data_IF_582370078949
#
_entry.id   IF_582370078949
#
_cell.length_a   1.000
_cell.length_b   1.000
_cell.length_c   1.000
_cell.angle_alpha   90.00
_cell.angle_beta   90.00
_cell.angle_gamma   90.00
#
_symmetry.space_group_name_H-M   'P 1'
#
loop_
_entity.id
_entity.type
_entity.pdbx_description
1 polymer ?
#
# COMPACT_ATOMS: atom_id res chain seq x y z
N UNK A 1 -27.19 18.12 -22.67
CA UNK A 1 -26.80 17.83 -21.17
C UNK A 1 -26.51 17.07 -21.14
N UNK A 2 -26.18 15.97 -21.88
CA UNK A 2 -25.43 14.45 -21.61
C UNK A 2 -23.88 15.03 -22.07
N UNK A 3 -23.12 15.43 -22.80
CA UNK A 3 -22.02 16.49 -22.97
C UNK A 3 -20.98 16.68 -21.41
N UNK A 4 -22.15 18.14 -21.26
CA UNK A 4 -21.32 18.27 -20.04
C UNK A 4 -21.12 17.49 -18.45
N UNK A 5 -22.29 16.90 -18.43
CA UNK A 5 -22.27 15.62 -17.22
C UNK A 5 -20.88 14.83 -17.68
N UNK A 6 -20.29 14.61 -18.87
CA UNK A 6 -19.46 13.44 -19.23
C UNK A 6 -18.18 14.34 -18.69
N UNK A 7 -17.93 16.11 -19.15
CA UNK A 7 -16.95 16.47 -18.46
C UNK A 7 -16.58 16.80 -17.08
N UNK A 8 -17.56 16.78 -16.30
CA UNK A 8 -17.30 17.41 -15.14
C UNK A 8 -17.10 16.21 -14.26
N UNK A 9 -17.85 14.87 -14.56
CA UNK A 9 -17.06 13.42 -14.37
C UNK A 9 -15.86 13.43 -14.28
N UNK A 10 -15.40 13.84 -15.54
CA UNK A 10 -13.56 13.69 -15.79
C UNK A 10 -12.87 14.46 -15.15
N UNK A 11 -13.28 15.28 -14.96
CA UNK A 11 -12.74 16.49 -14.42
C UNK A 11 -12.33 16.02 -12.77
N UNK A 12 -13.20 15.90 -12.25
CA UNK A 12 -13.23 15.24 -10.92
C UNK A 12 -12.81 13.91 -10.76
N UNK A 13 -12.97 12.83 -11.60
CA UNK A 13 -11.95 11.95 -11.46
C UNK A 13 -10.67 11.92 -11.69
N UNK A 14 -9.97 12.99 -12.53
CA UNK A 14 -9.09 13.00 -12.41
C UNK A 14 -8.33 14.35 -11.06
N UNK A 15 -8.97 15.04 -10.65
CA UNK A 15 -8.70 15.36 -8.84
C UNK A 15 -8.51 14.40 -8.01
N UNK A 16 -9.51 13.44 -8.53
CA UNK A 16 -9.49 12.32 -7.42
C UNK A 16 -8.59 11.34 -7.62
N UNK A 17 -7.60 11.47 -8.84
CA UNK A 17 -7.02 10.17 -9.08
C UNK A 17 -5.48 11.29 -8.55
N UNK A 18 -5.36 12.91 -8.90
CA UNK A 18 -3.84 13.50 -8.16
C UNK A 18 -4.18 13.67 -7.06
N UNK A 19 -4.84 13.36 -6.05
CA UNK A 19 -5.28 13.68 -4.74
C UNK A 19 -4.80 11.88 -4.63
N UNK A 20 -5.21 11.10 -4.66
CA UNK A 20 -5.19 9.68 -4.36
C UNK A 20 -3.48 9.15 -4.98
N UNK A 21 -3.25 9.79 -5.81
CA UNK A 21 -1.46 9.60 -6.24
C UNK A 21 -0.79 10.32 -5.02
N UNK A 22 -0.95 11.52 -4.38
CA UNK A 22 0.02 11.95 -3.84
C UNK A 22 0.18 11.38 -2.43
N UNK A 23 -1.48 11.26 -1.43
CA UNK A 23 -1.74 10.87 -0.59
C UNK A 23 -0.94 8.73 -0.48
N UNK A 24 -1.49 8.57 -1.38
CA UNK A 24 -0.79 7.07 -1.19
C UNK A 24 0.36 6.87 -1.69
N UNK A 25 1.11 7.48 -2.41
CA UNK A 25 2.59 7.82 -2.84
C UNK A 25 3.18 8.11 -1.50
N UNK A 26 2.88 9.57 -0.32
CA UNK A 26 3.36 9.52 0.64
C UNK A 26 3.91 8.12 1.63
N UNK A 27 2.20 7.60 2.06
CA UNK A 27 2.23 6.73 2.81
C UNK A 27 3.02 4.84 2.52
N UNK A 28 2.89 5.05 0.90
CA UNK A 28 3.89 3.87 0.17
C UNK A 28 5.25 4.50 0.52
N UNK A 29 6.01 5.65 0.60
CA UNK A 29 6.84 6.12 0.31
C UNK A 29 7.72 5.02 1.62
N UNK A 30 6.83 5.66 2.63
CA UNK A 30 7.68 5.54 4.05
C UNK A 30 7.21 4.23 4.50
N UNK A 31 6.76 3.04 3.81
CA UNK A 31 6.52 1.70 4.52
C UNK A 31 7.50 0.82 3.53
N UNK A 32 7.63 1.31 2.27
CA UNK A 32 8.11 -0.14 1.29
C UNK A 32 9.09 0.73 0.63
N UNK A 33 9.36 2.13 0.67
CA UNK A 33 10.59 2.70 -0.39
C UNK A 33 9.64 3.09 -1.80
N UNK A 34 10.60 4.45 -1.88
CA UNK A 34 9.99 5.05 -3.17
C UNK A 34 9.58 4.13 -4.67
N UNK A 35 10.80 2.69 -4.89
CA UNK A 35 10.13 2.21 -5.82
C UNK A 35 8.81 1.66 -5.96
N UNK A 36 9.00 0.68 -5.09
CA UNK A 36 7.66 0.19 -4.17
C UNK A 36 6.06 1.29 -4.76
N UNK A 37 6.28 2.32 -3.68
CA UNK A 37 5.49 3.60 -3.81
C UNK A 37 5.28 3.82 -5.37
N UNK A 38 6.23 4.14 -6.10
CA UNK A 38 6.17 4.18 -7.27
C UNK A 38 5.05 3.62 -8.06
N UNK A 39 5.22 1.97 -8.24
CA UNK A 39 4.60 1.07 -8.75
C UNK A 39 3.16 1.05 -7.89
N UNK A 40 3.08 0.70 -6.64
CA UNK A 40 1.56 0.79 -6.09
C UNK A 40 0.63 1.93 -6.63
N UNK A 41 1.37 2.71 -6.94
CA UNK A 41 0.43 3.78 -7.02
C UNK A 41 0.37 3.94 -9.01
N UNK A 42 1.17 3.63 -9.48
CA UNK A 42 0.37 3.31 -10.90
C UNK A 42 -0.27 2.31 -11.42
N UNK A 43 -0.12 0.73 -10.46
CA UNK A 43 -1.13 0.03 -10.49
C UNK A 43 -2.62 -0.04 -10.19
N UNK A 44 -2.69 0.55 -8.95
CA UNK A 44 -4.04 1.18 -8.64
C UNK A 44 -4.49 1.87 -9.19
N UNK A 45 -4.49 2.98 -10.46
CA UNK A 45 -4.79 4.19 -10.77
C UNK A 45 -4.96 3.50 -12.31
N UNK A 46 -3.81 2.56 -12.92
CA UNK A 46 -4.04 1.92 -13.85
C UNK A 46 -5.97 0.75 -13.58
N UNK A 47 -5.97 0.27 -12.98
CA UNK A 47 -6.83 -0.81 -12.57
C UNK A 47 -8.31 0.04 -12.45
N UNK A 48 -8.16 1.51 -11.59
CA UNK A 48 -9.39 2.59 -11.13
C UNK A 48 -9.57 3.59 -12.78
N UNK A 49 -8.90 3.65 -13.60
CA UNK A 49 -9.12 3.85 -14.79
C UNK A 49 -9.66 3.13 -15.56
N UNK A 50 -9.15 1.54 -15.92
CA UNK A 50 -10.06 0.66 -16.41
C UNK A 50 -11.20 0.11 -15.52
N UNK A 51 -11.35 0.31 -14.93
CA UNK A 51 -13.02 -0.12 -13.79
C UNK A 51 -13.62 0.61 -14.26
N UNK A 52 -13.27 2.52 -14.34
CA UNK A 52 -14.11 3.40 -15.13
C UNK A 52 -14.27 3.48 -16.47
N UNK A 53 -13.46 2.80 -17.10
CA UNK A 53 -13.74 2.88 -18.97
C UNK A 53 -14.82 2.03 -18.73
N UNK A 54 -14.66 0.00 -17.94
CA UNK A 54 -15.31 -0.23 -18.03
C UNK A 54 -17.11 -0.01 -17.32
N UNK A 55 -17.22 1.15 -16.98
CA UNK A 55 -18.59 1.21 -16.17
C UNK A 55 -18.86 2.18 -17.05
N UNK A 56 -18.23 3.42 -17.82
CA UNK A 56 -18.67 3.93 -19.48
C UNK A 56 -19.09 3.39 -20.25
N UNK A 57 -17.91 2.59 -20.91
CA UNK A 57 -18.45 1.39 -22.17
C UNK A 57 -19.13 0.41 -22.01
N UNK A 58 -19.90 0.06 -21.37
CA UNK A 58 -20.23 -1.31 -21.10
C UNK A 58 -21.61 -1.73 -20.91
N UNK A 59 -22.60 -2.49 -20.97
CA UNK A 59 -23.81 -3.44 -20.70
C UNK A 59 -23.51 -3.54 -19.52
N UNK A 60 -25.00 -3.58 -18.32
CA UNK A 60 -25.22 -3.94 -17.03
C UNK A 60 -24.21 -5.43 -16.93
N UNK A 61 -23.92 -6.29 -16.86
CA UNK A 61 -23.43 -7.07 -16.50
C UNK A 61 -21.67 -6.88 -16.35
N UNK A 62 -21.20 -5.82 -17.13
CA UNK A 62 -19.82 -5.75 -16.41
C UNK A 62 -20.30 -4.48 -15.49
N UNK A 63 -20.99 -3.70 -15.89
CA UNK A 63 -21.43 -2.87 -14.78
C UNK A 63 -21.61 -3.35 -13.65
N UNK A 64 -21.89 -4.95 -13.00
CA UNK A 64 -22.02 -5.79 -11.95
C UNK A 64 -20.69 -5.93 -11.18
N UNK A 65 -19.66 -6.31 -11.64
CA UNK A 65 -18.72 -6.68 -11.68
C UNK A 65 -17.64 -5.44 -11.19
N UNK A 66 -17.54 -4.08 -12.56
CA UNK A 66 -16.50 -3.00 -12.36
C UNK A 66 -16.76 -2.35 -11.18
N UNK A 67 -18.60 -2.41 -10.53
CA UNK A 67 -18.91 -1.03 -9.67
C UNK A 67 -18.40 -1.56 -8.21
N UNK A 68 -17.83 -3.25 -7.81
CA UNK A 68 -17.94 -3.48 -6.74
C UNK A 68 -16.23 -3.51 -6.44
N UNK A 69 -15.09 -3.99 -8.05
CA UNK A 69 -14.27 -3.80 -8.13
C UNK A 69 -13.88 -1.90 -7.45
N UNK A 70 -14.15 -1.20 -8.55
CA UNK A 70 -13.90 -0.09 -8.29
C UNK A 70 -13.98 0.74 -7.02
N UNK A 71 -14.85 0.13 -5.98
CA UNK A 71 -15.38 0.49 -4.34
C UNK A 71 -14.23 -0.07 -3.85
N UNK A 72 -13.70 -0.95 -4.03
CA UNK A 72 -12.51 -2.16 -3.38
C UNK A 72 -11.46 -1.05 -3.54
N UNK A 73 -11.02 -0.43 -4.70
CA UNK A 73 -10.21 0.28 -5.29
C UNK A 73 -9.90 1.46 -4.31
N UNK A 74 -11.32 1.83 -4.14
CA UNK A 74 -11.55 3.38 -3.85
C UNK A 74 -11.21 3.21 -2.20
N UNK A 75 -11.71 2.45 -1.92
CA UNK A 75 -11.56 2.13 -0.37
C UNK A 75 -10.15 1.83 0.13
N UNK A 76 -9.01 1.18 -0.57
CA UNK A 76 -7.97 1.23 -0.39
C UNK A 76 -7.00 2.29 -0.76
N UNK A 77 -7.27 3.02 -1.47
CA UNK A 77 -6.87 4.28 -1.80
C UNK A 77 -7.50 5.58 -0.72
N UNK A 78 -8.65 5.60 -0.11
CA UNK A 78 -9.00 6.35 0.73
C UNK A 78 -8.63 6.21 1.81
N UNK A 79 -8.32 4.89 2.49
CA UNK A 79 -8.00 4.45 3.48
C UNK A 79 -6.09 4.44 3.66
N UNK A 80 -5.78 4.73 2.71
CA UNK A 80 -4.25 5.04 2.65
C UNK A 80 -4.30 6.84 2.65
N UNK A 81 -4.85 7.45 2.30
CA UNK A 81 -4.98 8.92 2.38
C UNK A 81 -5.46 9.32 3.87
N UNK A 82 -6.64 8.31 4.46
CA UNK A 82 -6.41 9.03 5.48
C UNK A 82 -5.32 8.62 6.68
N UNK A 83 -4.67 7.69 6.39
CA UNK A 83 -3.71 7.21 6.65
C UNK A 83 -2.42 7.99 6.82
N UNK A 84 -2.10 8.23 5.64
CA UNK A 84 -1.30 9.87 5.30
C UNK A 84 -1.57 10.68 6.18
N UNK A 85 -2.69 11.58 5.77
CA UNK A 85 -3.27 12.08 6.67
C UNK A 85 -2.65 12.92 7.47
N UNK A 86 -3.59 11.45 8.70
CA UNK A 86 -3.18 11.51 9.79
C UNK A 86 -1.66 11.10 10.35
N UNK A 87 -0.76 10.57 9.58
CA UNK A 87 0.87 10.30 9.84
C UNK A 87 1.26 11.67 9.63
N UNK A 88 0.87 12.70 8.63
CA UNK A 88 1.06 13.92 8.30
C UNK A 88 0.82 15.39 9.73
N UNK A 89 -0.60 14.82 10.57
CA UNK A 89 -0.98 15.34 11.45
C UNK A 89 0.31 14.67 13.07
N UNK A 90 -0.06 13.86 13.06
CA UNK A 90 0.29 12.52 14.10
C UNK A 90 2.29 13.45 14.09
N UNK A 91 2.49 13.46 12.76
CA UNK A 91 4.66 13.80 12.49
C UNK A 91 4.43 15.24 12.91
N UNK A 92 3.47 16.29 12.36
CA UNK A 92 4.02 17.85 12.86
C UNK A 92 3.59 17.81 14.57
N UNK A 93 2.31 17.16 15.14
CA UNK A 93 2.69 17.26 16.73
C UNK A 93 3.90 16.19 17.45
N UNK A 94 4.05 15.41 16.62
CA UNK A 94 5.48 14.32 17.52
C UNK A 94 6.84 15.13 17.00
N UNK A 95 7.07 15.82 15.76
CA UNK A 95 8.39 15.95 15.46
C UNK A 95 8.84 17.40 16.30
N UNK A 96 8.22 18.25 17.34
CA UNK A 96 8.60 18.62 18.06
C UNK A 96 8.84 18.26 19.80
N UNK A 97 7.76 17.67 20.30
CA UNK A 97 8.14 17.11 21.58
C UNK A 97 8.76 15.78 21.84
N UNK A 98 8.67 14.86 21.01
CA UNK A 98 9.16 13.47 21.01
C UNK A 98 10.67 12.61 20.95
N UNK A 99 11.50 13.27 19.94
CA UNK A 99 12.41 12.98 19.94
C UNK A 99 13.34 13.96 21.00
N UNK A 100 13.20 15.08 21.21
CA UNK A 100 13.16 16.05 22.25
C UNK A 100 13.75 15.30 23.36
N UNK A 101 12.35 14.82 24.31
CA UNK A 101 12.03 14.17 25.48
C UNK A 101 13.15 12.84 25.61
N UNK A 102 12.89 12.07 24.73
CA UNK A 102 14.13 10.90 24.71
C UNK A 102 15.10 10.94 24.95
N UNK A 103 15.86 11.99 24.45
CA UNK A 103 17.50 12.07 24.24
C UNK A 103 17.50 13.18 25.33
N UNK A 104 16.70 14.01 25.94
CA UNK A 104 17.17 14.64 27.54
C UNK A 104 16.92 13.49 28.52
N UNK A 105 16.22 12.51 28.39
CA UNK A 105 16.24 11.29 28.90
C UNK A 105 17.12 10.14 29.29
N UNK A 106 17.85 10.21 28.13
CA UNK A 106 19.25 9.82 27.12
C UNK A 106 19.88 10.01 28.19
N UNK A 107 20.48 11.71 28.25
CA UNK A 107 21.63 12.77 28.79
C UNK A 107 21.19 12.55 30.34
N UNK A 108 20.04 12.88 30.45
CA UNK A 108 19.83 12.44 32.26
C UNK A 108 20.03 10.95 32.76
N UNK A 109 19.95 9.98 32.04
CA UNK A 109 20.74 8.78 32.47
C UNK A 109 22.17 8.65 32.40
N UNK A 110 22.88 9.13 30.90
CA UNK A 110 23.84 9.19 31.30
C UNK A 110 24.82 9.78 32.70
N UNK A 111 23.85 11.14 32.73
CA UNK A 111 24.67 11.78 34.04
C UNK A 111 24.64 11.11 35.00
N UNK A 112 23.29 10.47 35.24
CA UNK A 112 22.93 9.97 36.49
C UNK A 112 24.11 8.72 36.67
N UNK A 113 24.27 7.87 35.59
CA UNK A 113 25.87 7.26 35.71
C UNK A 113 26.88 7.31 36.25
N UNK A 114 27.40 8.40 35.58
CA UNK A 114 28.43 9.23 35.73
C UNK A 114 28.45 9.95 36.87
N UNK A 115 27.78 10.22 37.31
CA UNK A 115 27.57 10.62 38.77
C UNK A 115 27.72 9.05 39.70
N UNK A 116 27.00 7.98 39.84
CA UNK A 116 27.11 6.63 40.66
C UNK A 116 28.88 6.15 40.47
N UNK A 117 28.83 6.22 38.92
CA UNK A 117 30.38 5.75 39.38
C UNK A 117 31.41 6.83 39.91
N UNK A 118 31.49 7.94 39.98
CA UNK A 118 31.90 8.91 41.04
C UNK A 118 32.12 8.52 42.57
N UNK A 119 30.48 8.68 42.56
CA UNK A 119 30.22 8.42 44.42
C UNK A 119 30.80 6.56 44.34
N UNK A 120 30.30 6.12 43.87
CA UNK A 120 31.07 4.59 43.98
C UNK A 120 32.78 4.58 43.99
N UNK A 121 33.25 5.46 43.43
CA UNK A 121 34.76 4.90 43.88
C UNK A 121 35.12 5.90 44.81
N UNK A 122 34.58 6.96 45.19
CA UNK A 122 34.55 7.80 46.74
C UNK A 122 34.37 6.55 47.89
N UNK A 123 33.60 6.13 47.32
CA UNK A 123 33.15 5.01 48.52
C UNK A 123 33.85 4.12 48.93
N UNK A 124 34.55 3.50 47.77
CA UNK A 124 36.00 2.93 48.05
C UNK A 124 36.78 3.20 48.30
N UNK A 125 36.96 4.24 48.04
CA UNK A 125 38.32 4.87 49.21
C UNK A 125 38.52 5.07 50.69
N UNK A 126 36.82 5.34 51.01
CA UNK A 126 36.57 5.67 52.20
C UNK A 126 36.99 4.16 52.91
N UNK A 127 36.16 2.96 52.17
CA UNK A 127 36.14 1.72 52.61
C UNK A 127 37.86 1.39 52.88
N UNK A 128 38.61 1.65 52.28
CA UNK A 128 40.13 0.95 52.01
C UNK A 128 40.43 2.01 53.57
N UNK A 129 40.04 3.32 53.73
CA UNK A 129 40.69 4.17 55.03
C UNK A 129 39.71 3.11 56.29
N UNK A 130 38.75 2.77 56.07
CA UNK A 130 37.90 2.66 56.96
C UNK A 130 38.42 0.99 57.73
N UNK A 131 39.09 0.24 56.50
CA UNK A 131 39.69 -0.87 56.69
C UNK A 131 41.43 -0.98 57.55
N UNK A 132 41.61 -0.08 57.19
CA UNK A 132 42.97 0.67 57.60
C UNK A 132 42.65 0.77 59.60
N UNK A 133 41.47 2.02 59.66
CA UNK A 133 41.38 2.27 61.00
C UNK A 133 40.78 0.85 61.94
N UNK A 134 39.98 0.15 61.43
CA UNK A 134 39.30 -1.37 61.77
C UNK A 134 40.58 -2.37 62.01
N UNK A 135 41.65 -2.36 61.12
CA UNK A 135 42.95 -2.96 61.84
C UNK A 135 43.35 -2.35 62.88
N UNK A 136 43.96 -1.08 62.59
CA UNK A 136 44.45 -0.59 63.89
C UNK A 136 43.73 -0.84 65.14
N UNK A 137 42.64 -0.71 65.33
CA UNK A 137 41.75 -1.16 66.32
C UNK A 137 41.61 -2.20 66.75
N UNK A 138 41.93 -3.55 65.80
CA UNK A 138 42.25 -4.54 66.39
C UNK A 138 43.45 -5.05 67.16
N UNK A 139 44.70 -4.07 66.74
CA UNK A 139 45.67 -4.24 67.70
C UNK A 139 45.70 -3.50 68.53
N UNK A 140 44.78 -2.32 68.80
CA UNK A 140 44.46 -1.89 70.12
C UNK A 140 43.12 -1.01 70.18
N UNK A 141 42.47 -1.92 71.18
CA UNK A 141 41.14 -1.52 71.25
C UNK A 141 40.79 -0.26 71.42
N UNK A 142 41.60 0.05 72.93
CA UNK A 142 41.21 1.27 73.63
C UNK A 142 41.69 3.06 72.79
N UNK A 143 42.58 2.77 71.70
CA UNK A 143 43.29 3.83 71.08
C UNK A 143 41.85 4.55 70.60
N UNK A 144 41.40 5.59 71.79
CA UNK A 144 40.78 6.44 71.01
C UNK A 144 40.44 8.01 69.96
N UNK A 145 41.36 7.88 69.18
CA UNK A 145 42.13 8.45 68.06
C UNK A 145 41.31 7.74 67.06
N UNK A 146 41.78 5.94 67.30
CA UNK A 146 41.25 5.35 65.72
C UNK A 146 39.80 5.13 65.62
N UNK A 147 39.10 5.13 67.01
CA UNK A 147 37.59 4.90 67.08
C UNK A 147 37.07 6.34 66.44
N UNK A 148 37.23 7.73 66.88
CA UNK A 148 36.62 8.71 66.40
C UNK A 148 37.11 8.52 64.84
N UNK A 149 38.27 8.76 64.83
CA UNK A 149 38.20 8.46 62.75
C UNK A 149 37.76 7.37 62.24
N UNK A 150 37.56 6.30 62.79
CA UNK A 150 36.32 4.98 62.35
C UNK A 150 34.83 6.05 62.19
N UNK A 151 34.40 6.53 62.83
CA UNK A 151 32.80 6.96 63.12
C UNK A 151 32.85 7.93 62.17
N UNK A 152 33.86 8.87 61.85
CA UNK A 152 33.71 10.32 60.92
C UNK A 152 33.45 9.74 59.73
N UNK A 153 34.55 8.43 59.51
CA UNK A 153 34.79 7.82 58.02
C UNK A 153 33.39 7.36 57.51
N UNK A 154 32.72 6.55 58.63
CA UNK A 154 31.34 5.99 58.25
C UNK A 154 29.91 7.19 58.10
N UNK A 155 30.20 8.47 59.17
CA UNK A 155 29.18 9.15 58.80
C UNK A 155 29.56 9.84 57.57
N UNK A 156 31.01 9.78 57.12
CA UNK A 156 31.17 10.58 55.66
C UNK A 156 30.61 9.84 54.66
N UNK A 157 30.56 8.44 54.60
CA UNK A 157 30.34 7.26 53.71
C UNK A 157 28.66 7.28 53.66
N UNK A 158 28.00 7.62 55.43
CA UNK A 158 26.55 7.38 55.13
C UNK A 158 26.25 8.59 54.32
N UNK A 159 26.87 9.81 54.41
CA UNK A 159 26.10 11.47 53.67
C UNK A 159 26.61 11.50 52.57
N UNK A 160 27.37 10.77 51.65
CA UNK A 160 27.32 10.15 50.24
C UNK A 160 26.58 9.55 49.55
N UNK A 161 26.23 8.37 50.21
CA UNK A 161 24.85 7.20 49.99
C UNK A 161 23.67 7.94 50.27
N UNK A 162 23.65 8.59 51.09
CA UNK A 162 22.03 9.60 51.12
C UNK A 162 22.46 10.56 50.07
N UNK A 163 23.19 11.54 49.71
CA UNK A 163 22.89 12.71 48.26
C UNK A 163 23.18 11.80 46.90
N UNK A 164 23.66 10.32 46.97
CA UNK A 164 23.40 9.99 45.91
C UNK A 164 22.49 9.24 45.42
N UNK A 165 21.35 8.78 46.98
CA UNK A 165 19.93 8.52 46.58
C UNK A 165 19.07 9.51 46.70
N UNK A 166 19.18 10.82 47.20
CA UNK A 166 18.59 12.04 46.77
C UNK A 166 18.72 12.43 45.29
N UNK A 167 19.69 12.24 44.94
CA UNK A 167 20.09 12.71 43.46
C UNK A 167 19.73 11.70 42.70
N UNK A 168 19.78 10.51 42.65
CA UNK A 168 18.79 9.45 41.76
C UNK A 168 17.46 9.32 41.93
N UNK A 169 16.65 9.69 43.02
CA UNK A 169 15.01 9.81 42.99
C UNK A 169 14.69 11.29 42.82
N UNK A 170 15.97 12.81 42.20
CA UNK A 170 15.68 13.50 41.68
C UNK A 170 15.74 13.30 40.28
N UNK A 171 13.96 13.40 39.74
CA UNK A 171 13.90 13.39 38.15
C UNK A 171 13.16 14.93 38.10
N UNK A 172 14.17 15.89 37.40
CA UNK A 172 13.45 17.25 36.73
C UNK A 172 12.43 17.18 36.35
N UNK A 173 11.18 17.53 36.79
CA UNK A 173 9.98 17.49 35.13
C UNK A 173 9.43 18.65 35.05
N UNK A 174 10.22 20.28 35.72
CA UNK A 174 9.97 21.31 35.09
C UNK A 174 11.95 22.12 34.60
N UNK A 175 12.11 21.99 33.57
CA UNK A 175 13.43 23.08 33.29
C UNK A 175 14.21 21.75 32.57
N UNK A 176 13.97 20.61 32.32
CA UNK A 176 14.94 19.86 32.10
C UNK A 176 16.24 19.73 31.71
N UNK A 177 15.80 21.06 31.25
CA UNK A 177 17.79 21.20 29.94
C UNK A 177 18.56 21.75 30.54
N UNK A 178 18.37 23.22 31.76
CA UNK A 178 18.96 23.76 32.78
C UNK A 178 19.61 22.72 34.10
N UNK A 179 18.48 21.33 34.06
CA UNK A 179 19.03 20.64 34.98
C UNK A 179 20.67 20.02 34.62
N UNK A 180 20.04 19.63 33.13
CA UNK A 180 21.09 18.65 32.41
C UNK A 180 22.13 19.72 32.27
N UNK A 181 22.03 21.02 32.11
CA UNK A 181 23.32 21.76 31.67
C UNK A 181 24.36 21.89 32.89
N UNK A 182 23.54 21.73 34.30
CA UNK A 182 24.00 22.37 35.34
C UNK A 182 24.97 20.72 36.07
N UNK A 183 24.25 19.74 35.63
CA UNK A 183 25.00 18.63 36.24
C UNK A 183 26.01 18.07 35.25
N UNK A 184 25.93 18.24 34.13
CA UNK A 184 26.39 17.77 33.05
C UNK A 184 28.23 19.14 33.16
N UNK A 185 28.08 20.38 34.02
CA UNK A 185 29.14 21.14 34.08
C UNK A 185 29.50 20.83 34.98
N UNK A 186 29.40 20.04 36.55
CA UNK A 186 29.18 19.68 37.59
C UNK A 186 30.20 18.30 37.11
N UNK A 187 29.92 17.12 36.13
CA UNK A 187 30.54 16.10 35.83
C UNK A 187 31.54 16.26 34.92
N UNK A 188 32.34 17.69 34.13
CA UNK A 188 32.41 18.11 32.70
C UNK A 188 32.09 17.38 31.69
N UNK A 189 30.95 16.74 31.70
CA UNK A 189 30.17 16.29 30.27
C UNK A 189 30.02 17.01 29.48
N UNK A 190 30.45 17.17 28.22
CA UNK A 190 30.16 17.78 27.10
C UNK A 190 29.35 17.23 26.52
N UNK A 191 27.97 17.45 26.01
CA UNK A 191 26.76 17.31 25.43
C UNK A 191 26.60 18.27 24.04
N UNK A 192 26.49 17.68 22.86
CA UNK A 192 26.20 18.42 21.61
C UNK A 192 24.83 19.12 21.89
N UNK A 193 24.81 20.49 21.50
CA UNK A 193 23.21 21.13 21.52
C UNK A 193 22.41 19.91 20.38
N UNK A 194 21.45 20.10 21.07
CA UNK A 194 20.18 19.37 20.35
C UNK A 194 19.89 20.12 19.39
N UNK A 195 20.91 19.63 18.40
CA UNK A 195 20.43 19.92 17.00
C UNK A 195 18.82 19.45 16.11
N UNK A 196 18.12 19.62 15.46
CA UNK A 196 16.84 19.18 15.12
C UNK A 196 16.83 18.00 14.79
N UNK A 197 16.67 17.29 15.24
CA UNK A 197 17.09 15.54 14.20
C UNK A 197 15.85 15.55 13.16
N UNK A 198 15.99 15.69 11.70
CA UNK A 198 15.16 15.37 11.05
C UNK A 198 14.27 13.94 11.14
N UNK A 199 13.30 14.45 11.84
CA UNK A 199 12.44 13.38 12.79
C UNK A 199 11.35 13.07 11.49
N UNK A 200 11.60 12.62 9.57
CA UNK A 200 10.97 12.44 9.19
C UNK A 200 10.27 10.83 9.38
N UNK A 201 11.62 9.87 9.56
CA UNK A 201 11.18 8.62 9.17
C UNK A 201 10.61 8.09 10.80
N UNK A 202 11.01 8.51 11.95
CA UNK A 202 10.51 8.42 13.53
C UNK A 202 8.88 8.55 13.12
N UNK A 203 8.12 9.58 13.25
CA UNK A 203 6.97 9.68 13.18
C UNK A 203 6.03 9.15 12.37
N UNK A 204 6.15 8.54 11.48
CA UNK A 204 5.33 7.32 10.65
C UNK A 204 5.31 6.41 11.55
N UNK A 205 6.33 5.33 11.96
CA UNK A 205 6.34 4.30 13.05
C UNK A 205 5.90 4.86 14.10
N UNK A 206 5.88 5.86 14.83
CA UNK A 206 5.20 5.97 15.74
C UNK A 206 3.18 5.76 15.75
N UNK A 207 2.79 6.52 14.63
CA UNK A 207 1.48 6.68 13.99
C UNK A 207 1.02 5.49 13.74
N UNK A 208 1.79 4.65 13.05
CA UNK A 208 0.92 3.28 13.07
C UNK A 208 1.00 2.31 13.90
N UNK A 209 1.99 2.77 14.87
CA UNK A 209 1.49 1.48 15.92
C UNK A 209 0.44 2.23 17.27
N UNK A 210 0.20 3.52 17.21
CA UNK A 210 -0.55 4.38 17.72
C UNK A 210 -1.67 3.92 17.55
N UNK A 211 -2.11 4.03 15.79
CA UNK A 211 -2.94 3.57 15.22
C UNK A 211 -3.91 2.34 15.61
N UNK A 212 -2.73 1.18 15.03
CA UNK A 212 -3.54 -0.16 14.85
C UNK A 212 -2.95 -0.98 16.11
N UNK A 213 -1.86 -0.31 16.65
CA UNK A 213 -1.59 -1.46 18.14
C UNK A 213 -0.27 -2.74 17.31
N UNK A 214 0.07 -1.98 16.29
CA UNK A 214 0.98 -3.25 15.55
C UNK A 214 2.62 -2.60 15.64
N UNK A 215 3.02 -3.78 15.23
CA UNK A 215 4.47 -2.91 15.32
C UNK A 215 4.82 -2.93 13.28
N UNK A 216 5.55 -2.13 13.16
CA UNK A 216 6.29 -1.37 11.62
C UNK A 216 6.22 -2.42 11.09
N UNK A 217 7.54 -3.73 11.34
CA UNK A 217 7.44 -4.74 10.74
C UNK A 217 5.92 -5.90 10.25
N UNK A 218 5.15 -5.88 11.11
CA UNK A 218 3.77 -5.98 11.20
C UNK A 218 2.98 -5.56 9.98
N UNK A 219 2.74 -4.17 10.09
CA UNK A 219 2.22 -3.70 9.32
C UNK A 219 2.30 -3.59 8.18
N UNK A 220 3.66 -3.18 7.54
CA UNK A 220 4.30 -3.89 6.00
C UNK A 220 3.91 -4.91 5.63
N UNK A 221 3.87 -6.08 6.29
CA UNK A 221 3.20 -7.21 5.96
C UNK A 221 1.88 -7.40 5.91
N UNK A 222 1.02 -6.60 6.62
CA UNK A 222 -0.27 -6.63 6.17
C UNK A 222 -0.46 -5.52 4.78
N UNK A 223 0.00 -4.44 4.40
CA UNK A 223 0.16 -3.64 3.51
C UNK A 223 0.18 -4.49 2.10
N UNK A 224 1.51 -5.35 2.63
CA UNK A 224 2.10 -5.97 0.95
C UNK A 224 1.14 -6.82 0.80
N UNK A 225 0.59 -7.77 1.71
CA UNK A 225 -0.44 -8.76 1.46
C UNK A 225 -1.70 -8.38 0.97
N UNK A 226 -2.16 -6.91 1.75
CA UNK A 226 -3.45 -6.38 1.02
C UNK A 226 -3.35 -5.77 -0.35
N UNK A 227 -2.15 -5.60 -0.32
CA UNK A 227 -1.73 -4.74 -1.90
C UNK A 227 -1.68 -6.30 -2.92
N UNK A 228 -1.19 -7.27 -2.50
CA UNK A 228 -1.10 -8.68 -3.66
C UNK A 228 -2.60 -9.12 -3.36
N UNK A 229 -3.35 -9.22 -2.91
CA UNK A 229 -4.85 -9.49 -2.40
C UNK A 229 -5.69 -8.90 -3.68
N UNK A 230 -5.42 -7.16 -3.37
CA UNK A 230 -6.24 -6.48 -4.13
C UNK A 230 -5.66 -6.95 -5.62
N UNK A 231 -4.61 -6.72 -6.13
CA UNK A 231 -3.97 -6.40 -7.27
C UNK A 231 -4.71 -7.99 -7.68
N UNK A 232 -4.52 -8.86 -7.15
CA UNK A 232 -4.85 -10.63 -8.23
C UNK A 232 -6.53 -10.79 -8.30
N UNK A 233 -7.04 -9.87 -7.09
CA UNK A 233 -8.56 -10.02 -7.17
C UNK A 233 -9.01 -8.94 -8.73
N UNK A 234 -8.27 -8.22 -8.65
CA UNK A 234 -8.28 -6.51 -9.30
C UNK A 234 -7.74 -8.04 -11.48
N UNK A 235 -6.84 -8.55 -11.25
CA UNK A 235 -6.87 -9.80 -12.30
C UNK A 235 -7.75 -10.51 -13.16
N UNK A 236 -7.72 -10.95 -11.79
CA UNK A 236 -9.29 -12.23 -12.33
C UNK A 236 -10.56 -11.03 -12.42
N UNK A 237 -10.93 -10.44 -12.16
CA UNK A 237 -12.03 -9.28 -12.57
C UNK A 237 -11.76 -9.11 -13.95
N UNK A 238 -10.63 -8.17 -13.94
CA UNK A 238 -10.22 -7.93 -15.38
C UNK A 238 -10.20 -8.95 -16.48
N UNK A 239 -9.81 -10.09 -16.12
CA UNK A 239 -9.76 -10.84 -16.94
C UNK A 239 -11.17 -12.10 -17.54
N UNK A 240 -12.21 -11.58 -16.35
CA UNK A 240 -13.73 -11.95 -16.74
C UNK A 240 -14.72 -10.68 -17.69
N UNK A 241 -13.82 -9.21 -17.62
CA UNK A 241 -14.74 -8.33 -18.30
C UNK A 241 -14.13 -8.40 -19.39
N UNK A 242 -12.85 -8.91 -19.73
CA UNK A 242 -12.31 -9.19 -21.29
C UNK A 242 -12.97 -10.52 -21.90
N UNK A 243 -12.81 -11.64 -21.15
CA UNK A 243 -14.02 -12.48 -21.65
C UNK A 243 -15.04 -12.38 -22.30
N UNK A 244 -15.99 -11.78 -21.41
CA UNK A 244 -17.48 -10.81 -21.93
C UNK A 244 -17.44 -10.06 -23.10
N UNK A 245 -16.37 -9.44 -23.44
CA UNK A 245 -16.00 -8.64 -24.29
C UNK A 245 -15.97 -9.42 -25.67
N UNK A 246 -15.27 -10.14 -25.94
CA UNK A 246 -14.73 -11.22 -26.85
C UNK A 246 -16.03 -12.30 -27.31
N UNK A 247 -16.52 -12.58 -26.16
CA UNK A 247 -17.78 -13.57 -26.68
C UNK A 247 -18.68 -13.02 -27.26
N UNK A 248 -18.95 -11.50 -26.74
CA UNK A 248 -20.13 -10.85 -27.45
C UNK A 248 -20.00 -9.72 -28.95
N UNK A 249 -18.63 -9.58 -28.94
CA UNK A 249 -17.94 -9.69 -30.15
C UNK A 249 -18.83 -9.92 -31.38
N UNK A 250 -17.89 -11.26 -30.97
CA UNK A 250 -18.54 -12.38 -31.82
C UNK A 250 -20.33 -12.35 -32.07
N UNK A 251 -21.11 -12.70 -30.99
CA UNK A 251 -22.58 -12.69 -30.52
C UNK A 251 -23.29 -11.30 -31.51
N UNK A 252 -22.58 -10.15 -31.48
CA UNK A 252 -23.02 -8.85 -32.55
C UNK A 252 -22.54 -8.63 -33.71
N UNK A 253 -21.40 -9.53 -34.40
CA UNK A 253 -21.09 -9.35 -35.84
C UNK A 253 -22.08 -10.77 -36.02
N UNK A 254 -22.21 -11.78 -35.86
CA UNK A 254 -23.36 -13.04 -35.87
C UNK A 254 -24.86 -12.25 -35.67
N UNK A 255 -25.53 -11.77 -34.96
CA UNK A 255 -26.91 -10.79 -35.17
C UNK A 255 -26.66 -9.80 -36.38
N UNK A 256 -25.50 -9.34 -36.70
CA UNK A 256 -25.57 -8.54 -37.53
C UNK A 256 -25.44 -8.68 -38.73
N UNK A 257 -24.94 -9.92 -38.91
CA UNK A 257 -25.03 -10.81 -40.10
C UNK A 257 -25.95 -11.21 -40.38
N UNK A 258 -27.03 -12.18 -39.55
CA UNK A 258 -28.32 -13.12 -39.40
C UNK A 258 -28.86 -11.56 -39.76
N UNK A 259 -29.01 -10.36 -39.51
CA UNK A 259 -29.76 -9.53 -39.98
C UNK A 259 -29.74 -9.07 -41.89
N UNK A 260 -28.25 -9.47 -41.75
CA UNK A 260 -28.16 -8.84 -43.69
C UNK A 260 -28.57 -10.15 -44.21
N UNK A 261 -28.43 -11.05 -43.70
CA UNK A 261 -28.62 -12.27 -44.22
C UNK A 261 -30.14 -12.73 -44.57
N UNK A 262 -30.75 -12.66 -43.22
CA UNK A 262 -32.30 -12.66 -43.73
C UNK A 262 -32.36 -11.35 -44.61
N UNK A 263 -32.67 -11.59 -45.81
CA UNK A 263 -32.85 -10.21 -46.88
C UNK A 263 -34.61 -9.89 -46.74
N UNK A 264 -34.36 -8.54 -46.30
CA UNK A 264 -35.15 -7.54 -46.28
C UNK A 264 -35.67 -7.20 -47.40
N UNK A 265 -36.68 -8.02 -48.22
CA UNK A 265 -37.75 -8.43 -49.21
C UNK A 265 -37.19 -7.14 -50.56
N UNK A 266 -36.19 -6.26 -50.55
CA UNK A 266 -35.73 -4.60 -51.37
C UNK A 266 -34.44 -4.93 -51.86
N UNK A 267 -33.79 -5.49 -51.58
CA UNK A 267 -32.08 -5.76 -51.90
C UNK A 267 -31.90 -7.01 -53.11
N UNK A 268 -32.12 -6.41 -53.99
CA UNK A 268 -31.32 -6.69 -55.87
C UNK A 268 -29.60 -7.42 -55.44
N UNK A 269 -29.27 -8.29 -54.29
CA UNK A 269 -28.47 -9.06 -54.67
C UNK A 269 -28.76 -9.96 -55.89
N UNK A 270 -28.07 -10.18 -56.45
CA UNK A 270 -28.48 -11.57 -57.34
C UNK A 270 -27.91 -12.70 -56.83
N UNK A 271 -27.82 -12.85 -56.08
CA UNK A 271 -28.10 -14.10 -54.68
C UNK A 271 -28.69 -13.90 -53.97
N UNK A 272 -29.92 -14.56 -54.08
CA UNK A 272 -31.08 -15.04 -53.89
C UNK A 272 -31.30 -16.80 -52.98
N UNK A 273 -31.06 -16.80 -51.83
CA UNK A 273 -31.18 -18.14 -51.25
C UNK A 273 -32.30 -18.12 -50.64
N UNK A 274 -33.27 -19.52 -51.43
CA UNK A 274 -34.68 -19.52 -50.37
C UNK A 274 -34.70 -20.06 -49.12
N UNK A 275 -35.63 -19.80 -48.64
CA UNK A 275 -35.99 -19.95 -47.32
C UNK A 275 -35.83 -21.71 -47.08
N UNK A 276 -36.43 -22.55 -48.15
CA UNK A 276 -36.07 -23.78 -48.56
C UNK A 276 -34.77 -24.43 -48.79
N UNK A 277 -34.01 -23.79 -49.45
CA UNK A 277 -32.71 -23.92 -49.32
C UNK A 277 -31.98 -23.69 -48.10
N UNK A 278 -32.25 -22.98 -47.23
CA UNK A 278 -31.40 -22.55 -45.77
C UNK A 278 -32.03 -23.49 -44.81
N UNK A 279 -33.24 -23.97 -45.08
CA UNK A 279 -34.01 -25.17 -43.87
C UNK A 279 -33.40 -26.40 -44.42
N UNK A 280 -32.99 -26.99 -45.53
CA UNK A 280 -32.02 -28.07 -46.02
C UNK A 280 -30.91 -27.91 -45.51
N UNK A 281 -29.84 -26.95 -45.78
CA UNK A 281 -28.71 -26.88 -45.36
C UNK A 281 -28.52 -26.95 -43.87
N UNK A 282 -29.56 -26.24 -43.71
CA UNK A 282 -29.86 -26.41 -41.56
C UNK A 282 -29.96 -27.74 -40.72
N UNK A 283 -30.45 -28.60 -42.05
CA UNK A 283 -30.06 -30.05 -41.45
C UNK A 283 -28.42 -30.93 -41.81
N UNK A 284 -28.05 -30.35 -42.56
CA UNK A 284 -26.80 -30.36 -42.29
C UNK A 284 -25.37 -29.83 -42.05
N UNK A 285 -25.65 -28.16 -41.95
CA UNK A 285 -24.80 -27.82 -40.92
C UNK A 285 -24.87 -27.02 -40.10
N UNK A 286 -24.32 -26.42 -39.09
CA UNK A 286 -24.77 -25.74 -37.91
C UNK A 286 -25.27 -23.64 -38.39
N UNK A 287 -26.03 -23.42 -37.82
CA UNK A 287 -26.53 -22.58 -38.15
C UNK A 287 -25.37 -21.07 -38.46
N UNK A 288 -23.97 -21.51 -37.16
CA UNK A 288 -23.23 -20.79 -37.16
C UNK A 288 -21.90 -20.83 -38.36
N UNK A 289 -21.94 -22.24 -39.20
CA UNK A 289 -20.98 -22.28 -40.36
C UNK A 289 -22.02 -22.02 -41.29
N UNK A 290 -22.93 -21.70 -41.89
CA UNK A 290 -23.52 -21.77 -42.95
C UNK A 290 -23.75 -19.88 -42.54
N UNK A 291 -24.13 -19.16 -41.44
CA UNK A 291 -23.85 -17.57 -41.60
C UNK A 291 -22.06 -17.10 -41.66
N UNK A 292 -21.23 -18.01 -41.29
CA UNK A 292 -20.02 -17.54 -41.46
C UNK A 292 -19.60 -17.87 -42.77
N UNK A 293 -20.01 -19.12 -43.31
CA UNK A 293 -19.85 -19.21 -44.73
C UNK A 293 -20.42 -18.45 -46.13
N UNK A 294 -21.46 -17.45 -45.78
CA UNK A 294 -22.08 -16.49 -46.40
C UNK A 294 -21.57 -14.85 -46.81
N UNK A 295 -21.10 -14.95 -44.78
CA UNK A 295 -20.86 -13.54 -44.51
C UNK A 295 -19.04 -13.36 -44.93
N UNK A 296 -18.17 -14.58 -44.95
CA UNK A 296 -17.01 -14.72 -45.39
C UNK A 296 -16.68 -14.73 -46.75
N UNK A 297 -18.22 -14.54 -47.95
CA UNK A 297 -18.13 -14.75 -48.69
C UNK A 297 -18.97 -13.50 -49.82
N UNK A 298 -19.74 -13.17 -48.80
CA UNK A 298 -21.15 -12.15 -49.56
C UNK A 298 -20.34 -10.84 -50.83
N UNK A 299 -19.08 -10.81 -50.57
CA UNK A 299 -18.96 -9.81 -51.97
C UNK A 299 -19.02 -10.58 -52.82
N UNK A 300 -17.86 -11.67 -52.86
CA UNK A 300 -18.37 -12.68 -54.22
C UNK A 300 -19.52 -13.19 -54.41
N UNK A 301 -20.80 -13.10 -53.54
CA UNK A 301 -22.06 -13.85 -54.00
C UNK A 301 -22.52 -12.21 -54.48
N UNK A 302 -22.48 -11.56 -54.03
CA UNK A 302 -23.44 -9.78 -54.35
C UNK A 302 -22.62 -9.61 -55.61
N UNK A 303 -20.91 -9.32 -55.92
CA UNK A 303 -20.85 -9.03 -57.11
C UNK A 303 -21.09 -9.76 -58.38
N UNK A 304 -20.56 -10.92 -57.96
CA UNK A 304 -20.51 -12.11 -59.64
C UNK A 304 -22.14 -12.82 -59.16
N UNK A 305 -22.80 -13.06 -58.06
CA UNK A 305 -24.11 -13.63 -58.13
C UNK A 305 -23.76 -15.39 -58.17
N UNK A 306 -22.67 -15.59 -58.09
CA UNK A 306 -22.18 -17.13 -58.07
C UNK A 306 -21.48 -17.30 -56.77
N UNK A 307 -20.97 -19.02 -57.17
CA UNK A 307 -20.79 -19.32 -55.45
C UNK A 307 -19.07 -19.15 -55.55
N UNK A 308 -17.81 -18.94 -54.64
CA UNK A 308 -16.59 -18.75 -54.23
C UNK A 308 -15.91 -20.34 -55.13
N UNK A 309 -15.06 -19.77 -55.58
CA UNK A 309 -14.28 -21.44 -56.30
C UNK A 309 -13.71 -22.11 -54.68
N UNK A 310 -13.85 -23.38 -55.69
CA UNK A 310 -13.82 -24.34 -54.58
C UNK A 310 -12.13 -24.34 -53.73
N UNK A 311 -11.10 -23.87 -54.38
CA UNK A 311 -9.72 -23.95 -54.00
C UNK A 311 -9.84 -22.62 -53.25
N UNK A 312 -10.88 -21.96 -52.53
CA UNK A 312 -10.33 -20.61 -51.88
C UNK A 312 -10.92 -21.07 -51.19
N UNK A 313 -11.72 -21.93 -50.50
CA UNK A 313 -12.64 -22.50 -49.53
C UNK A 313 -11.59 -23.40 -48.68
N UNK A 314 -11.79 -23.70 -47.41
CA UNK A 314 -11.16 -24.90 -46.32
C UNK A 314 -12.36 -25.99 -46.44
N UNK A 315 -12.02 -26.93 -46.16
CA UNK A 315 -12.20 -27.89 -46.20
C UNK A 315 -13.90 -28.13 -46.11
N UNK A 316 -14.43 -27.60 -45.09
CA UNK A 316 -15.86 -27.40 -43.90
C UNK A 316 -16.82 -26.26 -45.49
N UNK A 317 -16.17 -25.76 -45.79
CA UNK A 317 -16.70 -24.46 -46.76
C UNK A 317 -16.87 -25.35 -48.01
N UNK A 318 -15.94 -26.14 -48.63
CA UNK A 318 -16.36 -26.57 -49.62
C UNK A 318 -17.78 -27.75 -49.71
N UNK A 319 -17.93 -27.93 -47.93
CA UNK A 319 -18.95 -28.85 -48.47
C UNK A 319 -20.12 -28.33 -48.47
N UNK A 320 -20.68 -26.97 -47.73
CA UNK A 320 -21.12 -26.16 -47.63
C UNK A 320 -21.81 -25.45 -49.27
N UNK A 321 -20.95 -25.06 -49.74
CA UNK A 321 -20.44 -24.67 -51.48
C UNK A 321 -21.46 -26.05 -51.87
N UNK A 322 -20.71 -27.53 -51.66
CA UNK A 322 -21.33 -28.19 -52.29
C UNK A 322 -22.61 -28.66 -52.32
N UNK A 323 -23.18 -28.73 -51.43
CA UNK A 323 -24.81 -28.37 -51.01
C UNK A 323 -25.37 -27.32 -52.05
N UNK A 324 -24.95 -26.18 -51.44
CA UNK A 324 -25.46 -25.02 -52.17
C UNK A 324 -25.72 -25.25 -53.35
N UNK A 325 -24.91 -25.76 -54.35
CA UNK A 325 -24.50 -25.96 -55.62
C UNK A 325 -25.78 -27.15 -56.40
N UNK A 326 -25.73 -28.30 -55.38
CA UNK A 326 -26.08 -29.24 -55.93
C UNK A 326 -27.80 -28.96 -55.53
N UNK A 327 -28.31 -27.99 -54.62
CA UNK A 327 -29.57 -27.19 -54.50
C UNK A 327 -29.86 -26.59 -55.67
N UNK A 328 -29.38 -25.87 -56.40
CA UNK A 328 -29.61 -24.78 -57.21
C UNK A 328 -28.94 -25.62 -59.03
N UNK A 329 -28.69 -26.96 -58.85
CA UNK A 329 -28.32 -26.70 -60.39
C UNK A 329 -30.19 -28.58 -60.77
#
# INVERSE_FOLDING_TARGET
MQIYQKYILAIVVVGLTMISIDAGFSLYMSLLGIGMALLISIIFEIFRLVCLYALVNNQLLSRMFSVPLYVLIASVCALAAITSLHTKITSAENTIQYPLEMEQNRRIALIKQVYVQKATKQINEIDKKIDVCKRKLAWNEHAGYWQRRLEQLENEKRMILDVQDRFLKSTPLIERDKWIAEYAAKLNLTFKPLEQMDGGSSAVTSTIHQMWGITTLQAKKIVSSLVVLVTEIGIVVLSLILKGNVVRRARVVVKKTEKQVIPNRKTTSKFQMSQSEYKELSGQFSEAEIVTFVAANNDVLQKHGRLPYARELSKRQREIRKSIAQLKG
#
